data_IF_943495824708
#
_entry.id   IF_943495824708
#
_cell.length_a   1.000
_cell.length_b   1.000
_cell.length_c   1.000
_cell.angle_alpha   90.00
_cell.angle_beta   90.00
_cell.angle_gamma   90.00
#
_symmetry.space_group_name_H-M   'P 1'
#
loop_
_entity.id
_entity.type
_entity.pdbx_description
1 polymer ?
#
# COMPACT_ATOMS: atom_id res chain seq x y z
N UNK A 1 8.17 -8.64 24.71
CA UNK A 1 9.08 -9.83 24.78
C UNK A 1 9.87 -10.74 23.62
N UNK A 2 8.80 -10.66 22.49
CA UNK A 2 9.75 -11.75 21.66
C UNK A 2 9.55 -11.11 20.18
N UNK A 3 10.36 -9.37 20.48
CA UNK A 3 10.92 -9.07 19.46
C UNK A 3 12.49 -9.54 19.12
N UNK A 4 12.97 -9.77 19.91
CA UNK A 4 14.32 -10.24 20.28
C UNK A 4 15.40 -10.72 19.60
N UNK A 5 14.85 -12.16 18.95
CA UNK A 5 15.76 -13.14 18.67
C UNK A 5 15.92 -13.27 16.80
N UNK A 6 14.37 -13.31 16.93
CA UNK A 6 14.26 -13.78 15.11
C UNK A 6 13.33 -13.06 14.42
N UNK A 7 13.42 -12.04 14.55
CA UNK A 7 12.66 -10.66 13.74
C UNK A 7 13.42 -9.46 13.55
N UNK A 8 15.05 -9.34 14.11
CA UNK A 8 15.71 -8.06 13.80
C UNK A 8 15.86 -8.24 12.38
N UNK A 9 16.24 -7.01 11.60
CA UNK A 9 15.94 -6.73 10.50
C UNK A 9 18.09 -7.13 10.47
N UNK A 10 18.13 -7.77 9.06
CA UNK A 10 19.95 -7.80 9.16
C UNK A 10 20.03 -6.93 8.53
N UNK A 11 21.66 -6.93 9.07
CA UNK A 11 22.75 -5.91 8.37
C UNK A 11 22.42 -4.98 7.06
N UNK A 12 21.57 -4.29 6.28
CA UNK A 12 21.60 -3.55 5.71
C UNK A 12 22.73 -2.95 4.91
N UNK A 13 23.04 -3.14 3.64
CA UNK A 13 23.81 -2.71 3.04
C UNK A 13 23.93 -0.89 3.05
N UNK A 14 25.02 -0.37 2.69
CA UNK A 14 25.19 1.34 2.92
C UNK A 14 24.84 1.67 1.78
N UNK A 15 25.41 1.08 0.67
CA UNK A 15 25.69 1.28 -1.04
C UNK A 15 24.48 1.39 -1.71
N UNK A 16 23.18 0.73 -0.94
CA UNK A 16 21.96 1.02 -1.50
C UNK A 16 20.97 2.00 -1.04
N UNK A 17 19.89 2.54 -1.67
CA UNK A 17 18.82 3.09 -1.10
C UNK A 17 18.12 2.33 -0.57
N UNK A 18 17.89 0.94 -0.69
CA UNK A 18 16.92 -0.22 -0.85
C UNK A 18 17.53 -0.86 0.32
N UNK A 19 17.45 -0.97 1.55
CA UNK A 19 17.14 -2.24 2.82
C UNK A 19 17.58 -3.72 1.96
N UNK A 20 18.74 -4.08 1.46
CA UNK A 20 19.49 -4.86 0.99
C UNK A 20 19.98 -5.54 1.82
N UNK A 21 20.88 -6.80 1.72
CA UNK A 21 21.56 -7.37 2.29
C UNK A 21 22.15 -8.90 1.72
N UNK A 22 23.32 -9.05 1.58
CA UNK A 22 23.75 -10.84 1.60
C UNK A 22 23.02 -11.67 2.07
N UNK A 23 22.60 -12.59 1.66
CA UNK A 23 22.08 -14.42 1.74
C UNK A 23 22.77 -15.22 1.26
N UNK A 24 23.69 -16.58 1.57
CA UNK A 24 24.06 -17.24 1.59
C UNK A 24 22.55 -18.10 0.66
N UNK A 25 23.36 -18.61 -0.47
CA UNK A 25 22.25 -19.87 -1.19
C UNK A 25 22.95 -21.08 -1.00
N UNK A 26 22.58 -22.16 -0.72
CA UNK A 26 22.75 -24.18 -1.41
C UNK A 26 22.58 -24.34 -2.42
N UNK A 27 23.41 -23.43 -3.33
CA UNK A 27 23.00 -24.01 -4.68
C UNK A 27 23.56 -25.34 -5.44
N UNK A 28 23.40 -26.29 -5.91
CA UNK A 28 24.16 -27.44 -6.81
C UNK A 28 24.87 -26.43 -7.60
N UNK A 29 26.05 -27.29 -7.97
CA UNK A 29 27.28 -27.02 -8.97
C UNK A 29 26.97 -26.42 -10.44
N UNK A 30 25.37 -27.21 -10.49
CA UNK A 30 24.51 -26.99 -11.88
C UNK A 30 24.04 -25.71 -11.44
N UNK A 31 22.94 -25.15 -10.82
CA UNK A 31 22.77 -24.35 -10.31
C UNK A 31 23.19 -22.86 -10.47
N UNK A 32 24.73 -23.23 -9.56
CA UNK A 32 25.45 -21.83 -9.43
C UNK A 32 26.06 -21.90 -10.50
N UNK A 33 26.13 -23.12 -11.42
CA UNK A 33 27.10 -22.62 -13.22
C UNK A 33 26.33 -21.86 -13.87
N UNK A 34 24.56 -22.00 -14.22
CA UNK A 34 23.91 -21.19 -14.68
C UNK A 34 23.53 -20.30 -14.57
N UNK A 35 23.86 -19.78 -12.73
CA UNK A 35 23.10 -18.20 -12.66
C UNK A 35 24.61 -17.74 -12.90
N UNK A 36 26.08 -17.90 -12.98
CA UNK A 36 27.31 -17.83 -13.06
C UNK A 36 27.53 -16.84 -14.34
N UNK A 37 26.89 -18.14 -15.48
CA UNK A 37 26.73 -17.94 -16.94
C UNK A 37 26.24 -17.16 -17.33
N UNK A 38 24.81 -16.69 -16.51
CA UNK A 38 23.89 -15.16 -17.19
C UNK A 38 24.15 -14.50 -16.52
N UNK A 39 24.61 -14.32 -15.43
CA UNK A 39 25.42 -13.01 -14.61
C UNK A 39 26.60 -12.89 -15.59
N UNK A 40 27.47 -13.32 -16.12
CA UNK A 40 28.66 -12.93 -16.92
C UNK A 40 28.48 -12.91 -18.42
N UNK A 41 27.54 -13.39 -19.05
CA UNK A 41 26.89 -12.86 -20.28
C UNK A 41 26.36 -11.22 -20.46
N UNK A 42 25.70 -10.85 -19.17
CA UNK A 42 25.09 -9.50 -18.92
C UNK A 42 25.79 -8.39 -18.19
N UNK A 43 27.43 -9.03 -17.77
CA UNK A 43 27.56 -8.01 -16.95
C UNK A 43 29.07 -8.17 -17.41
N UNK A 44 29.83 -9.34 -18.00
CA UNK A 44 31.20 -8.82 -18.45
C UNK A 44 32.45 -10.50 -17.13
N UNK A 45 33.09 -11.00 -17.79
CA UNK A 45 33.24 -11.91 -16.45
C UNK A 45 34.47 -11.82 -15.61
N UNK A 46 35.04 -10.03 -15.13
CA UNK A 46 35.18 -9.96 -14.44
C UNK A 46 34.48 -8.75 -13.53
N UNK A 47 33.29 -9.09 -13.91
CA UNK A 47 32.37 -8.18 -12.41
C UNK A 47 32.37 -9.07 -11.09
N UNK A 48 32.57 -8.30 -10.43
CA UNK A 48 32.52 -8.78 -8.82
C UNK A 48 31.56 -9.43 -8.38
N UNK A 49 30.48 -8.66 -8.44
CA UNK A 49 29.14 -8.95 -8.53
C UNK A 49 28.44 -10.59 -8.88
N UNK A 50 29.08 -10.73 -10.16
CA UNK A 50 28.88 -12.26 -10.94
C UNK A 50 29.50 -13.24 -9.90
N UNK A 51 30.67 -12.80 -9.33
CA UNK A 51 31.44 -13.75 -8.66
C UNK A 51 30.67 -14.28 -7.60
N UNK A 52 30.28 -13.13 -6.61
CA UNK A 52 29.21 -13.19 -5.17
C UNK A 52 28.27 -14.18 -5.74
N UNK A 53 27.18 -13.42 -6.68
CA UNK A 53 25.74 -13.69 -6.92
C UNK A 53 25.36 -15.23 -7.10
N UNK A 54 26.58 -16.19 -7.52
CA UNK A 54 26.81 -17.87 -7.77
C UNK A 54 26.89 -18.67 -6.06
N UNK A 55 26.79 -17.39 -5.18
CA UNK A 55 26.92 -18.38 -4.04
C UNK A 55 25.92 -17.71 -2.71
N UNK A 56 25.52 -16.36 -3.39
CA UNK A 56 24.84 -15.52 -2.33
C UNK A 56 23.64 -14.99 -2.96
N UNK A 57 22.56 -14.82 -2.63
CA UNK A 57 21.51 -13.74 -3.48
C UNK A 57 21.61 -12.06 -2.59
N UNK A 58 21.34 -11.34 -3.45
CA UNK A 58 20.93 -10.03 -2.67
C UNK A 58 19.39 -9.40 -2.88
N UNK A 59 19.00 -10.25 -1.59
CA UNK A 59 17.27 -9.68 -1.38
C UNK A 59 17.04 -8.02 -1.09
N UNK A 60 16.16 -7.80 -1.21
CA UNK A 60 16.05 -6.02 -1.35
C UNK A 60 14.38 -5.72 -0.81
N UNK A 61 13.89 -4.92 0.17
CA UNK A 61 13.20 -4.50 0.50
C UNK A 61 12.57 -3.24 0.28
N UNK A 62 11.23 -3.04 -0.04
CA UNK A 62 10.76 -1.84 -0.70
C UNK A 62 11.69 -0.56 -0.45
N UNK A 63 11.97 0.00 -1.00
CA UNK A 63 12.38 1.42 -0.50
C UNK A 63 10.94 2.68 -0.26
N UNK A 64 10.10 2.21 -1.13
CA UNK A 64 8.66 3.22 -0.74
C UNK A 64 7.65 2.06 -0.91
N UNK A 65 6.46 2.38 -0.18
CA UNK A 65 5.31 2.05 -0.19
C UNK A 65 3.93 2.20 -0.95
N UNK A 66 3.66 1.93 -1.69
CA UNK A 66 1.78 2.73 -2.13
C UNK A 66 0.92 2.05 -0.99
N UNK A 67 0.78 1.90 0.27
CA UNK A 67 0.23 1.46 1.24
C UNK A 67 -1.58 1.25 1.40
N UNK A 68 -1.92 2.86 0.68
CA UNK A 68 -3.70 2.45 0.23
C UNK A 68 -4.04 4.26 -0.74
N UNK A 69 -5.16 4.32 -0.85
CA UNK A 69 -6.29 3.41 -0.47
C UNK A 69 -7.25 2.39 -1.70
N UNK A 70 -7.72 1.86 -1.70
CA UNK A 70 -8.72 1.29 -2.40
C UNK A 70 -9.51 2.02 -3.36
N UNK A 71 -9.83 1.73 -4.65
CA UNK A 71 -10.92 2.09 -4.81
C UNK A 71 -10.77 3.76 -5.60
N UNK A 72 -9.38 4.45 -5.11
CA UNK A 72 -8.31 5.96 -4.86
C UNK A 72 -7.91 6.06 -6.08
N UNK A 73 -7.22 5.46 -7.33
CA UNK A 73 -6.70 5.45 -8.59
C UNK A 73 -5.20 5.01 -8.15
N UNK A 74 -5.02 4.38 -7.27
CA UNK A 74 -3.56 3.79 -6.52
C UNK A 74 -3.13 2.87 -7.62
N UNK A 75 -3.94 2.32 -8.30
CA UNK A 75 -3.42 1.29 -9.49
C UNK A 75 -2.38 2.38 -11.20
N UNK A 76 -3.25 3.29 -11.06
CA UNK A 76 -3.00 4.16 -11.99
C UNK A 76 -1.45 4.74 -11.60
N UNK A 77 -1.92 5.30 -10.48
CA UNK A 77 -0.41 6.08 -9.45
C UNK A 77 0.82 5.27 -9.32
N UNK A 78 0.67 3.91 -8.90
CA UNK A 78 1.71 2.63 -8.86
C UNK A 78 2.32 2.36 -10.65
N UNK A 79 1.31 2.45 -10.99
CA UNK A 79 2.11 2.20 -12.81
C UNK A 79 2.96 3.54 -13.24
N UNK A 80 2.59 4.61 -12.62
CA UNK A 80 3.55 6.11 -13.60
C UNK A 80 4.53 5.76 -12.79
N UNK A 81 4.62 4.99 -11.00
CA UNK A 81 5.60 5.54 -10.09
C UNK A 81 6.62 4.21 -11.32
N UNK A 82 6.34 3.24 -10.97
CA UNK A 82 7.21 2.33 -12.42
C UNK A 82 7.78 2.50 -13.41
N UNK A 83 6.60 3.46 -14.55
CA UNK A 83 6.87 4.02 -15.62
C UNK A 83 7.80 4.88 -15.48
N UNK A 84 8.53 5.27 -14.71
CA UNK A 84 10.21 6.35 -13.90
C UNK A 84 11.29 4.81 -13.97
N UNK A 85 11.97 5.84 -14.78
CA UNK A 85 13.34 4.93 -15.28
C UNK A 85 14.59 4.55 -14.11
N UNK A 86 14.32 5.28 -12.94
CA UNK A 86 14.81 4.42 -11.64
C UNK A 86 14.25 4.23 -10.70
N UNK A 87 12.91 3.42 -11.38
CA UNK A 87 12.22 2.94 -10.54
C UNK A 87 12.33 1.34 -10.98
N UNK A 88 12.61 -0.04 -10.34
CA UNK A 88 12.25 -1.17 -10.64
C UNK A 88 10.95 -1.66 -10.53
N UNK A 89 10.74 -2.10 -11.84
CA UNK A 89 9.12 -2.92 -12.13
C UNK A 89 9.19 -4.65 -11.55
N UNK A 90 9.58 -4.92 -10.53
CA UNK A 90 10.03 -6.25 -9.85
C UNK A 90 8.97 -6.89 -9.37
N UNK A 91 7.76 -6.49 -9.09
CA UNK A 91 6.51 -6.86 -8.44
C UNK A 91 5.04 -6.61 -8.96
N UNK A 92 4.48 -7.44 -9.27
CA UNK A 92 3.32 -7.16 -9.45
C UNK A 92 2.55 -6.28 -8.21
N UNK A 93 1.63 -5.62 -8.06
CA UNK A 93 0.81 -4.79 -7.50
C UNK A 93 0.18 -5.56 -6.35
N UNK A 94 -0.26 -5.28 -5.60
CA UNK A 94 -0.53 -6.23 -4.13
C UNK A 94 0.07 -7.61 -3.88
N UNK A 95 1.44 -7.46 -3.59
CA UNK A 95 1.82 -8.55 -3.08
C UNK A 95 1.38 -8.81 -1.36
N UNK A 96 0.68 -7.52 -0.65
CA UNK A 96 0.46 -8.62 0.24
C UNK A 96 0.79 -8.96 1.60
N UNK A 97 1.70 -8.63 1.48
CA UNK A 97 3.18 -9.23 2.75
C UNK A 97 2.56 -8.41 3.79
N UNK A 98 2.11 -7.34 4.35
CA UNK A 98 2.28 -6.85 5.75
C UNK A 98 0.79 -6.98 5.99
N UNK A 99 -0.52 -7.29 5.22
CA UNK A 99 -2.19 -7.44 5.45
C UNK A 99 -2.83 -8.65 5.50
N UNK A 100 -2.47 -9.23 4.23
CA UNK A 100 -3.40 -10.04 4.00
C UNK A 100 -2.85 -11.62 3.29
N UNK A 101 -1.58 -11.70 3.33
CA UNK A 101 -1.10 -13.03 2.99
C UNK A 101 -0.12 -13.48 3.96
N UNK A 102 -0.58 -15.16 4.24
CA UNK A 102 -0.11 -16.01 4.95
C UNK A 102 -0.55 -16.11 6.14
N UNK A 103 -1.64 -16.30 6.51
CA UNK A 103 -2.78 -16.69 7.54
C UNK A 103 -2.34 -18.29 8.10
N UNK A 104 -1.83 -18.81 7.66
CA UNK A 104 -0.95 -19.92 8.38
C UNK A 104 0.41 -20.18 9.46
N UNK A 105 1.28 -19.36 8.91
CA UNK A 105 2.33 -18.95 9.63
C UNK A 105 2.65 -17.52 10.16
N UNK A 106 2.50 -17.23 11.16
CA UNK A 106 2.63 -16.41 11.61
C UNK A 106 4.11 -15.61 11.45
N UNK A 107 5.19 -16.62 12.49
CA UNK A 107 6.61 -16.73 12.14
C UNK A 107 7.18 -16.82 11.17
N UNK A 108 6.47 -17.04 9.97
CA UNK A 108 7.02 -17.23 8.62
C UNK A 108 6.89 -15.49 7.90
N UNK A 109 6.09 -14.93 8.43
CA UNK A 109 5.59 -14.06 7.83
C UNK A 109 6.55 -12.61 7.69
N UNK A 110 7.27 -12.71 8.96
CA UNK A 110 8.73 -11.14 9.62
C UNK A 110 10.21 -12.32 9.74
N UNK A 111 9.48 -13.40 9.00
CA UNK A 111 10.84 -14.20 8.87
C UNK A 111 11.42 -13.50 7.30
N UNK A 112 12.43 -12.46 7.27
CA UNK A 112 12.88 -11.67 6.06
C UNK A 112 14.03 -12.87 5.78
N UNK A 113 14.53 -14.18 5.92
CA UNK A 113 15.45 -14.71 5.08
C UNK A 113 14.48 -16.23 4.79
N UNK A 114 12.89 -16.28 5.29
CA UNK A 114 12.40 -17.55 4.83
C UNK A 114 11.05 -17.09 3.90
N UNK A 115 10.95 -15.69 3.39
CA UNK A 115 10.16 -15.34 2.46
C UNK A 115 10.66 -15.42 1.54
N UNK A 116 10.18 -16.42 0.37
CA UNK A 116 10.53 -16.56 -0.87
C UNK A 116 10.46 -15.60 -2.12
N UNK A 117 9.66 -14.36 -1.32
CA UNK A 117 9.07 -13.28 -1.90
C UNK A 117 9.72 -12.15 -1.79
N UNK A 118 10.91 -11.97 -1.30
CA UNK A 118 11.75 -10.44 -1.44
C UNK A 118 11.82 -10.46 -3.27
N UNK A 119 12.21 -9.59 -3.88
CA UNK A 119 12.41 -9.49 -4.96
C UNK A 119 13.86 -9.57 -4.67
N UNK A 120 14.34 -10.42 -5.37
CA UNK A 120 15.96 -10.87 -5.38
C UNK A 120 16.29 -9.88 -5.80
N UNK A 121 16.92 -9.15 -6.40
CA UNK A 121 17.77 -8.52 -7.09
C UNK A 121 18.87 -9.38 -7.74
N UNK A 122 18.14 -10.78 -8.17
CA UNK A 122 19.08 -11.68 -9.20
C UNK A 122 18.55 -11.12 -10.70
N UNK A 123 19.47 -10.07 -11.20
CA UNK A 123 20.29 -10.63 -12.51
C UNK A 123 19.00 -9.71 -13.68
N UNK A 124 18.11 -8.96 -13.30
CA UNK A 124 17.99 -7.74 -14.50
C UNK A 124 19.01 -6.79 -15.09
N UNK A 125 20.74 -7.09 -14.95
CA UNK A 125 21.50 -6.35 -15.10
C UNK A 125 21.22 -5.83 -16.52
N UNK A 126 20.67 -5.75 -17.49
CA UNK A 126 20.37 -4.77 -18.60
C UNK A 126 20.68 -3.39 -18.25
N UNK A 127 20.48 -2.50 -17.04
CA UNK A 127 20.84 -1.54 -17.01
C UNK A 127 22.16 -0.75 -16.07
N UNK A 128 23.14 -0.39 -16.79
CA UNK A 128 24.34 0.23 -16.15
C UNK A 128 24.26 1.20 -15.20
N UNK A 129 22.96 1.50 -14.20
CA UNK A 129 22.60 2.45 -13.48
C UNK A 129 22.75 1.91 -11.95
N UNK A 130 23.47 2.36 -11.38
CA UNK A 130 23.24 1.68 -9.95
C UNK A 130 22.49 2.45 -8.72
N UNK A 131 21.30 3.18 -9.58
CA UNK A 131 20.46 4.06 -8.57
C UNK A 131 18.90 3.77 -9.27
N UNK A 132 18.76 2.50 -8.98
CA UNK A 132 17.18 1.74 -9.68
C UNK A 132 16.60 1.34 -8.11
N UNK A 133 15.19 2.10 -7.91
CA UNK A 133 14.33 1.65 -6.35
C UNK A 133 13.51 0.73 -6.65
N UNK A 134 13.41 -0.17 -5.44
CA UNK A 134 12.20 -1.25 -5.62
C UNK A 134 11.33 -0.25 -4.80
N UNK A 135 9.88 -0.80 -5.01
CA UNK A 135 8.82 -0.10 -4.33
C UNK A 135 7.90 -1.35 -4.43
N UNK A 136 7.00 -1.02 -3.97
CA UNK A 136 5.86 -2.01 -3.55
C UNK A 136 4.35 -1.30 -3.22
N UNK A 137 3.50 -1.84 -3.62
CA UNK A 137 1.87 -1.01 -3.72
C UNK A 137 1.33 -1.99 -2.60
N UNK A 138 0.90 -2.26 -1.56
CA UNK A 138 -0.63 -2.64 -1.23
C UNK A 138 -1.20 -1.67 -0.58
N UNK A 139 -2.52 -1.86 -1.00
CA UNK A 139 -3.88 -1.03 -0.50
C UNK A 139 -4.64 -1.24 0.87
N UNK A 140 -4.40 -2.35 0.83
CA UNK A 140 -4.75 -3.01 2.60
C UNK A 140 -3.73 -2.04 3.68
N UNK A 141 -2.74 -2.11 3.23
CA UNK A 141 -1.73 -1.63 4.56
C UNK A 141 -1.89 -0.51 4.91
N UNK A 142 -2.70 0.74 4.68
CA UNK A 142 -2.74 1.54 5.24
C UNK A 142 -3.95 1.39 6.30
N UNK A 143 -4.62 0.43 6.08
CA UNK A 143 -6.05 0.83 6.55
C UNK A 143 -6.42 -0.64 7.58
N UNK A 144 -5.93 -1.95 6.76
CA UNK A 144 -6.45 -3.18 7.70
C UNK A 144 -5.51 -3.53 8.77
N UNK A 145 -5.99 -3.54 10.19
CA UNK A 145 -5.39 -4.06 11.41
C UNK A 145 -6.61 -5.00 11.59
N UNK A 146 -7.34 -5.50 11.21
CA UNK A 146 -8.48 -6.76 11.14
C UNK A 146 -7.75 -7.76 12.38
N UNK A 147 -6.39 -8.70 11.93
CA UNK A 147 -5.87 -9.13 12.85
C UNK A 147 -4.67 -9.16 13.80
N UNK A 148 -5.22 -8.01 13.99
CA UNK A 148 -4.13 -7.27 15.31
C UNK A 148 -4.29 -8.22 16.49
N UNK A 149 -5.50 -8.65 16.93
CA UNK A 149 -5.37 -10.02 17.96
C UNK A 149 -4.57 -11.31 17.91
N UNK A 150 -4.02 -11.41 16.81
CA UNK A 150 -3.13 -12.77 16.53
C UNK A 150 -1.59 -12.53 16.69
N UNK A 151 -1.47 -11.28 16.95
CA UNK A 151 -0.12 -10.35 17.25
C UNK A 151 0.27 -11.15 18.83
N UNK A 152 0.96 -11.90 19.05
CA UNK A 152 1.30 -12.23 20.93
C UNK A 152 1.50 -10.99 21.94
N UNK A 153 1.57 -9.81 21.33
CA UNK A 153 1.85 -8.69 22.00
C UNK A 153 0.85 -8.02 22.49
N UNK A 154 -0.44 -8.53 21.26
CA UNK A 154 -2.22 -8.33 21.81
C UNK A 154 -2.93 -8.88 22.51
N UNK A 155 -2.21 -10.17 22.82
CA UNK A 155 -3.31 -11.30 22.77
C UNK A 155 -4.21 -11.17 24.00
N UNK A 156 -3.87 -10.08 25.01
CA UNK A 156 -4.84 -10.34 26.05
C UNK A 156 -5.77 -8.38 26.19
N UNK A 157 -5.21 -7.69 24.77
CA UNK A 157 -5.95 -6.16 25.08
C UNK A 157 -7.09 -6.51 24.45
N UNK A 158 -8.16 -5.34 24.57
CA UNK A 158 -9.70 -4.84 23.97
C UNK A 158 -9.48 -4.23 22.78
N UNK A 159 -8.11 -3.68 22.70
CA UNK A 159 -7.83 -3.09 21.56
C UNK A 159 -6.53 -3.09 21.33
N UNK A 160 -5.59 -3.05 19.94
CA UNK A 160 -4.38 -3.56 19.65
C UNK A 160 -3.25 -1.79 20.06
N UNK A 161 -2.51 -2.70 21.36
CA UNK A 161 -1.53 -1.39 21.36
C UNK A 161 -0.47 -1.41 19.92
N UNK A 162 -0.18 -2.65 19.55
CA UNK A 162 0.68 -2.37 18.47
C UNK A 162 -0.29 -3.12 16.95
N UNK A 163 -0.01 -2.34 15.66
CA UNK A 163 -0.50 -2.44 14.72
C UNK A 163 0.20 -2.77 13.39
N UNK A 164 0.16 -3.31 12.29
CA UNK A 164 1.05 -3.19 11.09
C UNK A 164 2.03 -2.10 10.99
N UNK A 165 1.92 -1.34 11.63
CA UNK A 165 2.82 0.32 10.52
C UNK A 165 3.69 -0.19 12.08
N UNK A 166 3.69 -0.75 13.46
CA UNK A 166 4.92 -0.63 14.10
C UNK A 166 5.48 -1.88 13.72
N UNK A 167 4.99 -2.71 13.12
CA UNK A 167 6.32 -3.89 12.63
C UNK A 167 7.20 -3.62 11.57
N UNK A 168 6.69 -2.50 10.22
CA UNK A 168 6.57 -1.87 9.28
C UNK A 168 8.19 -0.79 9.82
N UNK A 169 7.92 -0.04 10.97
CA UNK A 169 8.80 0.76 11.40
C UNK A 169 10.01 0.36 12.01
N UNK A 170 9.99 -1.41 12.24
CA UNK A 170 10.68 -1.53 13.23
C UNK A 170 11.75 -2.69 12.03
N UNK A 171 10.92 -2.98 10.81
CA UNK A 171 12.13 -3.52 9.74
C UNK A 171 12.86 -2.44 8.95
N UNK A 172 12.16 -1.38 8.13
CA UNK A 172 12.08 -0.44 7.47
C UNK A 172 11.52 1.05 8.26
N UNK A 173 12.97 1.35 8.84
CA UNK A 173 12.82 2.97 9.62
C UNK A 173 12.21 3.99 8.99
N UNK A 174 13.04 3.98 7.40
CA UNK A 174 13.38 5.11 6.45
C UNK A 174 12.47 4.90 5.22
N UNK A 175 11.57 3.71 5.41
CA UNK A 175 10.78 3.64 4.21
C UNK A 175 9.55 5.10 3.81
N UNK A 176 9.79 5.37 2.81
CA UNK A 176 9.21 6.05 1.99
C UNK A 176 7.44 5.92 1.79
N UNK A 177 6.51 6.21 2.36
CA UNK A 177 4.82 6.20 2.07
C UNK A 177 4.08 6.94 1.68
N UNK A 178 3.61 6.29 0.50
CA UNK A 178 1.96 7.28 -0.44
C UNK A 178 1.03 6.27 0.18
N UNK A 179 -0.09 7.37 0.33
CA UNK A 179 -1.12 7.08 0.58
C UNK A 179 -2.07 8.07 -0.74
N UNK A 180 -3.01 7.41 -1.64
CA UNK A 180 -3.84 8.12 -2.40
C UNK A 180 -5.30 7.82 -1.67
N UNK A 181 -6.30 8.99 -1.41
CA UNK A 181 -7.68 8.99 -0.51
C UNK A 181 -8.25 9.59 -1.72
N UNK A 182 -9.64 9.67 -1.72
CA UNK A 182 -10.90 10.19 -2.15
C UNK A 182 -11.22 10.43 -1.52
N UNK A 183 -12.61 10.92 -2.11
CA UNK A 183 -14.04 11.19 -1.35
C UNK A 183 -14.19 9.89 -0.76
N UNK A 184 -14.47 9.71 0.62
CA UNK A 184 -15.34 8.60 0.85
C UNK A 184 -16.20 7.62 0.18
N UNK A 185 -17.18 8.67 0.12
CA UNK A 185 -18.94 8.49 -0.32
C UNK A 185 -18.47 7.59 -1.76
N UNK A 186 -17.86 8.15 -2.59
CA UNK A 186 -17.26 7.50 -4.05
C UNK A 186 -16.23 6.70 -3.93
N UNK A 187 -15.60 6.35 -3.08
CA UNK A 187 -14.40 5.47 -2.83
C UNK A 187 -15.32 4.48 -2.55
N UNK A 188 -16.55 4.27 -1.30
CA UNK A 188 -17.24 3.16 -1.32
C UNK A 188 -17.86 2.70 -2.08
N UNK A 189 -18.93 3.31 -3.17
CA UNK A 189 -19.41 3.24 -4.61
C UNK A 189 -18.63 2.69 -5.53
N UNK A 190 -17.37 2.99 -5.57
CA UNK A 190 -16.30 2.06 -6.75
C UNK A 190 -16.22 0.74 -6.17
N UNK A 191 -16.04 0.61 -4.81
CA UNK A 191 -15.99 -0.21 -4.76
C UNK A 191 -16.63 -1.33 -3.95
N UNK A 192 -18.20 -1.06 -4.07
CA UNK A 192 -19.12 -1.60 -4.06
C UNK A 192 -19.51 -1.75 -5.74
N UNK A 193 -19.52 -1.45 -6.92
CA UNK A 193 -19.51 -1.69 -7.90
C UNK A 193 -18.49 -2.51 -8.35
N UNK A 194 -17.24 -2.57 -7.91
CA UNK A 194 -15.58 -3.55 -8.35
C UNK A 194 -16.04 -4.85 -7.78
N UNK A 195 -15.80 -5.15 -6.38
CA UNK A 195 -15.89 -6.01 -5.67
C UNK A 195 -17.02 -7.03 -6.14
N UNK A 196 -17.18 -8.51 -6.89
CA UNK A 196 -18.15 -9.51 -7.52
C UNK A 196 -18.60 -9.73 -6.15
N UNK A 197 -19.08 -9.69 -4.88
CA UNK A 197 -19.84 -10.37 -4.18
C UNK A 197 -21.12 -10.34 -4.69
N UNK A 198 -21.50 -10.04 -5.18
CA UNK A 198 -22.96 -9.07 -5.61
C UNK A 198 -23.31 -9.71 -7.49
N UNK A 199 -23.74 -10.40 -7.06
CA UNK A 199 -24.70 -10.95 -8.83
C UNK A 199 -24.77 -10.36 -9.83
N UNK A 200 -25.74 -9.11 -8.76
CA UNK A 200 -26.81 -8.39 -9.64
C UNK A 200 -26.43 -6.48 -8.70
N UNK A 201 -26.43 -5.37 -9.35
CA UNK A 201 -25.64 -4.58 -8.81
C UNK A 201 -26.68 -3.43 -9.25
N UNK A 202 -26.87 -2.27 -8.32
CA UNK A 202 -28.45 -1.45 -8.71
C UNK A 202 -27.40 -0.05 -7.48
N UNK A 203 -28.55 1.10 -8.03
CA UNK A 203 -27.86 1.91 -6.98
C UNK A 203 -28.97 1.38 -5.86
N UNK A 204 -30.50 1.23 -6.38
CA UNK A 204 -31.23 1.05 -4.74
C UNK A 204 -30.62 -0.26 -4.00
N UNK A 205 -30.06 -1.48 -4.36
CA UNK A 205 -29.17 -2.46 -3.28
C UNK A 205 -27.80 -1.69 -2.82
N UNK A 206 -27.34 -0.68 -3.97
CA UNK A 206 -26.32 -0.13 -2.57
C UNK A 206 -27.01 0.80 -1.43
N UNK A 207 -27.70 1.53 -1.75
CA UNK A 207 -28.56 2.02 -0.76
C UNK A 207 -28.90 0.95 0.09
N UNK A 208 -29.61 -0.28 -0.33
CA UNK A 208 -30.44 -1.05 0.73
C UNK A 208 -28.73 -0.97 2.01
N UNK A 209 -27.70 -1.57 1.02
CA UNK A 209 -26.70 -2.03 1.88
C UNK A 209 -25.38 -0.98 2.64
N UNK A 210 -25.88 0.14 2.09
CA UNK A 210 -25.37 1.25 2.60
C UNK A 210 -25.80 1.78 3.77
N UNK A 211 -27.28 2.01 3.81
CA UNK A 211 -28.19 1.93 4.72
C UNK A 211 -27.72 0.85 6.34
N UNK A 212 -27.83 -0.32 5.77
CA UNK A 212 -27.72 -1.51 6.76
C UNK A 212 -26.18 -1.18 7.47
N UNK A 213 -24.95 -1.19 6.47
CA UNK A 213 -23.67 -1.41 7.47
C UNK A 213 -24.10 0.55 8.17
N UNK A 214 -24.16 1.53 8.04
CA UNK A 214 -24.05 2.62 8.53
C UNK A 214 -24.98 2.49 9.95
N UNK A 215 -26.44 2.24 9.68
CA UNK A 215 -26.73 1.25 11.18
C UNK A 215 -26.47 0.47 12.05
N UNK A 216 -25.67 -0.61 11.93
CA UNK A 216 -24.97 -1.17 12.55
C UNK A 216 -23.31 -0.82 12.64
N UNK A 217 -22.50 -0.10 12.12
CA UNK A 217 -21.52 0.74 12.34
C UNK A 217 -21.81 1.83 13.74
N UNK A 218 -22.93 2.41 13.58
CA UNK A 218 -23.31 3.84 14.49
C UNK A 218 -23.99 2.64 15.76
N UNK A 219 -24.45 1.60 15.62
CA UNK A 219 -24.91 0.88 17.12
C UNK A 219 -23.27 0.37 17.87
N UNK A 220 -22.58 0.04 16.83
CA UNK A 220 -21.27 -0.63 17.54
C UNK A 220 -21.01 0.89 18.17
N UNK A 221 -20.47 1.81 17.53
CA UNK A 221 -20.49 3.40 18.26
C UNK A 221 -20.97 3.01 19.75
N UNK A 222 -22.38 3.40 19.88
CA UNK A 222 -22.95 3.11 20.95
C UNK A 222 -22.04 2.70 22.42
N UNK A 223 -22.01 1.70 21.81
CA UNK A 223 -21.09 0.08 22.86
C UNK A 223 -19.81 0.20 23.08
N UNK A 224 -18.76 0.34 21.70
CA UNK A 224 -17.09 0.79 21.96
C UNK A 224 -17.03 1.68 21.29
N UNK A 225 -15.60 1.73 21.51
CA UNK A 225 -14.57 2.76 20.75
C UNK A 225 -14.99 2.27 18.91
N UNK A 226 -14.32 3.83 18.56
CA UNK A 226 -14.06 3.62 16.70
C UNK A 226 -13.29 2.96 16.38
N UNK A 227 -11.68 2.26 17.22
CA UNK A 227 -11.02 1.76 16.97
C UNK A 227 -11.24 0.46 16.82
N UNK A 228 -12.11 -0.39 17.86
CA UNK A 228 -12.78 -1.58 18.33
C UNK A 228 -13.42 -1.60 16.97
N UNK A 229 -14.41 -0.49 16.58
CA UNK A 229 -15.87 -0.72 15.72
C UNK A 229 -14.99 -1.30 13.78
N UNK A 230 -13.89 -0.25 13.71
CA UNK A 230 -13.40 -0.35 12.46
C UNK A 230 -12.50 -1.49 12.44
N UNK A 231 -11.47 -2.20 13.57
CA UNK A 231 -10.97 -3.25 13.26
C UNK A 231 -11.37 -4.88 13.81
N UNK A 232 -12.32 -4.90 13.98
CA UNK A 232 -13.40 -5.78 14.58
C UNK A 232 -13.88 -6.53 13.20
N UNK A 233 -13.35 -7.91 12.94
CA UNK A 233 -13.66 -7.96 11.61
C UNK A 233 -14.77 -8.72 11.51
N UNK A 234 -15.58 -8.16 10.92
CA UNK A 234 -17.06 -8.11 10.63
C UNK A 234 -17.34 -8.62 9.36
N UNK A 235 -18.48 -9.81 8.85
CA UNK A 235 -19.36 -9.12 7.45
C UNK A 235 -19.43 -7.95 6.75
N UNK A 236 -18.91 -7.16 6.48
CA UNK A 236 -19.71 -6.17 5.72
C UNK A 236 -20.32 -6.04 4.35
N UNK A 237 -21.39 -5.56 4.23
CA UNK A 237 -22.65 -5.62 2.99
C UNK A 237 -21.69 -4.61 1.99
N UNK A 238 -21.31 -3.47 2.69
CA UNK A 238 -20.12 -2.82 2.28
C UNK A 238 -19.32 -2.06 3.12
N UNK A 239 -17.79 -1.90 2.57
CA UNK A 239 -16.57 -1.31 3.37
C UNK A 239 -16.72 -0.36 3.80
N UNK A 240 -17.56 0.31 5.03
CA UNK A 240 -17.76 1.93 5.49
C UNK A 240 -16.33 2.04 6.17
N UNK A 241 -15.95 1.32 6.85
CA UNK A 241 -14.55 1.35 7.66
C UNK A 241 -13.31 1.76 7.19
N UNK A 242 -13.05 1.21 6.09
CA UNK A 242 -11.90 1.60 4.94
C UNK A 242 -11.72 3.48 4.58
N UNK A 243 -12.98 3.88 4.14
CA UNK A 243 -13.04 5.30 3.89
C UNK A 243 -12.48 6.22 5.55
N UNK A 244 -12.24 5.70 6.79
CA UNK A 244 -12.43 6.33 8.34
C UNK A 244 -10.95 6.62 8.35
N UNK A 245 -10.40 7.31 7.59
CA UNK A 245 -8.94 8.29 6.64
C UNK A 245 -8.07 8.62 7.96
N UNK A 246 -9.26 9.34 8.80
CA UNK A 246 -8.66 10.12 9.90
C UNK A 246 -8.43 9.39 10.99
N UNK A 247 -8.68 8.30 11.37
CA UNK A 247 -8.50 7.06 12.42
C UNK A 247 -7.08 6.29 11.46
N UNK A 248 -6.69 6.03 10.21
CA UNK A 248 -5.81 5.50 9.68
C UNK A 248 -4.55 6.47 9.80
N UNK A 249 -4.71 7.59 9.57
CA UNK A 249 -3.76 8.34 9.33
C UNK A 249 -3.06 8.84 10.52
N UNK A 250 -3.67 9.17 11.42
CA UNK A 250 -3.13 9.04 13.48
C UNK A 250 -2.54 7.62 13.42
N UNK A 251 -2.56 6.82 13.06
CA UNK A 251 -2.09 5.38 13.25
C UNK A 251 -0.38 5.80 12.93
N UNK A 252 -0.38 6.02 11.62
CA UNK A 252 0.53 6.64 11.01
C UNK A 252 1.47 7.41 11.67
N UNK A 253 1.24 8.56 11.66
CA UNK A 253 1.79 9.41 12.05
C UNK A 253 2.50 9.49 13.23
N UNK A 254 1.48 8.73 14.46
CA UNK A 254 2.22 8.67 15.89
C UNK A 254 3.62 7.36 15.63
N UNK A 255 3.50 7.03 14.47
CA UNK A 255 4.79 5.95 14.50
C UNK A 255 5.50 6.10 13.15
N UNK A 256 5.43 7.14 12.16
CA UNK A 256 6.43 7.28 11.45
C UNK A 256 6.27 8.83 11.50
N UNK A 257 7.68 9.82 10.95
CA UNK A 257 7.67 11.39 10.89
C UNK A 257 6.45 11.71 9.61
N UNK A 258 6.36 12.81 10.02
CA UNK A 258 5.44 13.34 9.03
C UNK A 258 5.90 13.65 7.77
N UNK A 259 7.34 13.76 7.34
CA UNK A 259 7.78 13.71 6.35
C UNK A 259 8.52 12.40 5.38
N UNK A 260 8.09 11.33 6.25
CA UNK A 260 8.03 9.87 5.61
C UNK A 260 6.56 9.75 4.15
N UNK A 261 5.67 10.60 5.14
CA UNK A 261 4.22 10.30 4.37
C UNK A 261 3.94 11.07 3.72
N UNK A 262 3.56 10.91 2.27
CA UNK A 262 2.85 11.28 1.00
C UNK A 262 1.52 11.23 1.01
N UNK A 263 0.48 12.22 1.35
CA UNK A 263 -0.79 11.89 0.91
C UNK A 263 -1.10 12.75 0.08
N UNK A 264 -2.03 11.98 -1.30
CA UNK A 264 -2.23 12.96 -2.76
C UNK A 264 -3.69 12.45 -2.01
N UNK A 265 -4.45 13.84 -2.97
CA UNK A 265 -6.29 13.75 -3.25
C UNK A 265 -6.27 12.95 -4.31
N UNK A 266 -7.51 12.64 -4.89
CA UNK A 266 -7.61 11.82 -6.10
C UNK A 266 -7.86 12.39 -7.24
N UNK A 267 -9.11 13.48 -6.39
CA UNK A 267 -9.50 14.29 -7.38
C UNK A 267 -8.67 15.42 -7.62
N UNK A 268 -7.29 15.69 -7.26
CA UNK A 268 -6.47 16.84 -7.77
C UNK A 268 -5.41 16.25 -8.33
N UNK A 269 -4.99 14.81 -7.98
CA UNK A 269 -4.43 13.98 -9.23
C UNK A 269 -5.06 13.90 -10.26
N UNK A 270 -5.93 13.68 -10.31
CA UNK A 270 -6.61 12.73 -11.68
C UNK A 270 -6.76 14.46 -12.53
N UNK A 271 -6.98 15.56 -12.34
CA UNK A 271 -7.15 16.86 -12.66
C UNK A 271 -5.52 17.72 -12.77
N UNK A 272 -4.61 17.26 -12.18
CA UNK A 272 -3.30 18.07 -11.85
C UNK A 272 -1.79 16.62 -12.12
N UNK A 273 -2.30 16.03 -13.43
CA UNK A 273 -1.56 14.47 -12.67
C UNK A 273 0.11 14.95 -12.85
N UNK A 274 0.54 15.70 -14.11
CA UNK A 274 2.13 15.97 -14.15
C UNK A 274 2.48 16.58 -12.88
N UNK A 275 1.57 17.53 -12.23
CA UNK A 275 1.97 18.26 -10.61
C UNK A 275 2.08 17.54 -9.42
N UNK A 276 1.35 16.27 -9.75
CA UNK A 276 1.13 15.40 -8.96
C UNK A 276 2.23 14.49 -9.17
N UNK A 277 2.26 13.85 -10.14
CA UNK A 277 3.92 12.94 -10.17
C UNK A 277 5.06 13.51 -10.03
N UNK A 278 5.41 15.02 -10.90
CA UNK A 278 6.77 15.79 -9.85
C UNK A 278 6.47 15.74 -8.40
N UNK A 279 5.39 16.36 -7.34
CA UNK A 279 5.40 15.90 -6.22
C UNK A 279 5.79 14.26 -5.79
N UNK A 280 5.52 13.29 -6.69
CA UNK A 280 5.59 12.10 -5.84
C UNK A 280 6.91 11.94 -6.63
N UNK A 281 8.29 12.53 -7.39
CA UNK A 281 9.14 12.04 -7.64
C UNK A 281 10.19 12.70 -6.42
N UNK A 282 9.92 14.05 -6.26
CA UNK A 282 10.17 14.99 -5.56
C UNK A 282 10.58 14.08 -3.56
N UNK A 283 9.23 14.06 -3.42
CA UNK A 283 9.15 12.70 -2.10
C UNK A 283 10.33 11.71 -2.48
N UNK A 284 10.09 11.22 -3.38
CA UNK A 284 11.01 9.97 -3.59
C UNK A 284 12.42 10.13 -4.06
N UNK A 285 12.25 11.22 -3.95
CA UNK A 285 14.13 11.92 -4.29
C UNK A 285 14.82 11.02 -5.52
N UNK A 286 13.63 10.76 -6.55
CA UNK A 286 13.97 10.06 -7.82
C UNK A 286 14.58 11.22 -8.74
N UNK A 287 15.45 11.22 -9.66
CA UNK A 287 15.69 12.19 -10.69
C UNK A 287 14.65 13.11 -11.48
N UNK A 288 14.70 14.84 -11.21
CA UNK A 288 13.57 15.28 -12.38
C UNK A 288 13.72 14.55 -13.86
N UNK A 289 12.36 14.11 -14.05
CA UNK A 289 12.39 13.89 -15.55
C UNK A 289 11.68 15.13 -16.25
N UNK A 290 12.57 15.81 -17.06
CA UNK A 290 11.99 17.01 -18.10
C UNK A 290 10.69 16.79 -19.30
N UNK A 291 10.01 17.41 -19.03
CA UNK A 291 8.85 17.60 -19.72
C UNK A 291 8.28 16.51 -21.24
N UNK A 292 9.57 16.31 -21.72
CA UNK A 292 10.15 15.19 -22.68
C UNK A 292 9.52 13.29 -22.24
N UNK A 293 9.33 13.14 -20.72
CA UNK A 293 8.80 11.83 -20.37
C UNK A 293 7.50 12.28 -19.54
N UNK A 294 6.72 13.41 -20.43
CA UNK A 294 5.06 13.60 -20.02
C UNK A 294 4.67 12.40 -19.82
N UNK A 295 3.72 12.02 -19.29
CA UNK A 295 2.16 11.19 -19.13
C UNK A 295 2.15 10.20 -20.18
N UNK A 296 2.74 9.31 -20.66
CA UNK A 296 2.63 8.29 -21.81
C UNK A 296 1.59 7.71 -21.66
N UNK A 297 0.79 6.87 -20.43
CA UNK A 297 0.14 6.37 -20.61
C UNK A 297 -1.63 6.90 -19.74
N UNK A 298 -2.26 6.11 -20.70
CA UNK A 298 -4.00 6.39 -20.52
C UNK A 298 -3.81 5.92 -18.96
N UNK A 299 -5.18 6.02 -18.44
CA UNK A 299 -5.44 5.91 -17.35
C UNK A 299 -5.75 4.14 -17.10
N UNK A 300 -5.22 3.97 -16.23
CA UNK A 300 -5.25 2.63 -15.23
C UNK A 300 -6.73 2.24 -14.81
N UNK A 301 -7.36 1.23 -14.86
CA UNK A 301 -8.23 0.49 -14.02
C UNK A 301 -9.85 1.65 -13.73
N UNK A 302 -10.21 2.09 -14.92
CA UNK A 302 -11.31 2.61 -14.96
C UNK A 302 -12.60 1.99 -14.81
N UNK A 303 -13.88 2.85 -14.98
CA UNK A 303 -14.80 1.82 -14.62
C UNK A 303 -14.89 1.00 -15.86
N UNK A 304 -15.23 -0.14 -15.01
CA UNK A 304 -15.57 -1.37 -16.13
C UNK A 304 -17.01 -1.33 -16.92
N UNK A 305 -16.76 -1.07 -18.48
CA UNK A 305 -18.24 -1.15 -19.19
C UNK A 305 -19.48 -1.83 -18.77
N UNK A 306 -19.46 -3.00 -18.05
CA UNK A 306 -20.45 -3.58 -17.63
C UNK A 306 -20.94 -3.34 -16.52
N UNK A 307 -20.42 -2.13 -15.31
CA UNK A 307 -21.10 -1.71 -14.60
C UNK A 307 -21.44 -0.13 -14.73
N UNK A 308 -21.22 0.36 -15.99
CA UNK A 308 -21.26 1.93 -16.17
C UNK A 308 -22.91 1.98 -16.54
N UNK A 309 -23.79 0.61 -16.64
CA UNK A 309 -24.95 1.23 -16.84
C UNK A 309 -25.75 1.41 -15.43
N UNK A 310 -24.97 1.08 -14.30
CA UNK A 310 -25.80 1.71 -13.11
C UNK A 310 -25.57 2.71 -12.45
N UNK A 311 -25.27 3.72 -13.78
CA UNK A 311 -25.34 5.13 -13.59
C UNK A 311 -24.69 5.42 -11.88
N UNK A 312 -25.08 6.74 -10.93
CA UNK A 312 -24.71 7.42 -9.87
C UNK A 312 -25.41 6.16 -8.83
N UNK A 313 -25.18 6.54 -7.81
CA UNK A 313 -25.66 6.25 -6.48
C UNK A 313 -27.32 7.35 -6.62
N UNK A 314 -28.15 6.58 -5.86
CA UNK A 314 -29.24 7.85 -5.59
C UNK A 314 -28.92 9.00 -4.64
N UNK A 315 -29.29 10.05 -4.49
CA UNK A 315 -28.87 11.48 -3.57
C UNK A 315 -29.10 11.08 -2.44
N UNK A 316 -29.92 10.50 -2.14
CA UNK A 316 -30.52 9.89 -0.78
C UNK A 316 -29.48 8.98 0.44
N UNK A 317 -28.83 8.25 -0.84
CA UNK A 317 -27.75 7.52 -0.63
C UNK A 317 -26.18 8.09 -0.30
N UNK A 318 -26.25 9.32 -1.27
CA UNK A 318 -24.97 10.31 -0.82
C UNK A 318 -25.17 11.23 0.47
N UNK A 319 -26.68 11.83 0.81
CA UNK A 319 -26.41 12.33 1.84
C UNK A 319 -26.67 11.69 2.90
N UNK A 320 -26.77 10.43 2.52
CA UNK A 320 -26.50 9.44 4.23
C UNK A 320 -25.55 9.27 4.43
N UNK A 321 -24.43 8.99 3.73
CA UNK A 321 -23.10 8.86 3.23
C UNK A 321 -21.88 9.90 3.89
N UNK A 322 -22.88 11.13 3.14
CA UNK A 322 -22.04 12.28 3.63
C UNK A 322 -22.04 12.52 5.15
N UNK A 323 -23.21 12.67 5.46
CA UNK A 323 -23.45 12.89 7.04
C UNK A 323 -22.90 12.09 7.66
N UNK A 324 -22.21 10.38 7.53
CA UNK A 324 -21.96 9.18 8.13
C UNK A 324 -20.47 10.32 8.15
N UNK A 325 -19.59 10.63 7.23
CA UNK A 325 -18.65 10.71 7.11
C UNK A 325 -18.06 11.87 7.57
N UNK A 326 -19.01 13.14 7.31
CA UNK A 326 -18.43 14.11 7.92
C UNK A 326 -18.13 14.80 8.97
N UNK A 327 -18.17 14.15 10.09
CA UNK A 327 -17.03 14.47 11.07
C UNK A 327 -15.83 13.54 11.23
N UNK A 328 -15.69 12.25 10.97
CA UNK A 328 -14.34 11.68 10.18
C UNK A 328 -13.54 12.65 9.11
N UNK A 329 -14.16 12.98 8.17
CA UNK A 329 -13.40 13.87 7.07
C UNK A 329 -13.20 15.31 8.01
N UNK A 330 -14.01 16.62 9.14
CA UNK A 330 -13.41 17.06 9.37
C UNK A 330 -12.01 16.89 10.37
N UNK A 331 -12.17 15.47 11.25
CA UNK A 331 -11.08 15.34 11.60
C UNK A 331 -9.72 14.66 10.80
N UNK A 332 -10.37 14.77 10.18
CA UNK A 332 -8.97 14.49 8.65
C UNK A 332 -8.42 15.03 8.55
N UNK A 333 -9.42 16.65 7.87
CA UNK A 333 -9.30 17.98 7.12
C UNK A 333 -8.17 18.70 8.76
N UNK A 334 -8.43 18.72 9.93
CA UNK A 334 -7.57 18.96 10.96
C UNK A 334 -6.47 18.62 10.98
N UNK A 335 -6.66 17.38 10.97
CA UNK A 335 -5.21 16.51 11.39
C UNK A 335 -3.91 17.18 9.88
N UNK A 336 -4.69 16.83 8.62
CA UNK A 336 -3.71 17.22 7.38
C UNK A 336 -3.60 19.06 7.63
N UNK A 337 -4.48 19.70 8.18
CA UNK A 337 -4.27 21.28 8.01
C UNK A 337 -4.78 21.66 6.92
N UNK A 338 -5.58 21.25 6.13
CA UNK A 338 -6.24 21.07 4.50
C UNK A 338 -7.23 20.80 4.82
N UNK A 339 -7.91 22.09 3.85
CA UNK A 339 -10.30 21.85 4.25
C UNK A 339 -10.03 21.10 3.10
N UNK A 340 -9.26 20.78 1.90
CA UNK A 340 -9.68 19.83 0.60
C UNK A 340 -10.10 18.76 1.05
N UNK A 341 -10.20 17.72 2.60
CA UNK A 341 -10.08 17.05 3.02
C UNK A 341 -11.89 16.98 3.54
N UNK A 342 -12.05 18.20 3.98
CA UNK A 342 -13.43 18.18 4.05
C UNK A 342 -14.20 17.71 2.99
N UNK A 343 -13.86 17.52 1.42
CA UNK A 343 -15.07 16.63 0.78
C UNK A 343 -16.35 17.81 0.06
N UNK A 344 -16.30 18.72 0.76
CA UNK A 344 -17.60 20.20 0.32
C UNK A 344 -17.34 20.15 -1.08
N UNK A 345 -18.73 19.96 -1.98
CA UNK A 345 -19.12 20.35 -3.00
C UNK A 345 -18.48 21.92 -3.02
N UNK A 346 -18.22 21.96 -3.72
CA UNK A 346 -17.91 23.75 -4.19
C UNK A 346 -18.79 23.88 -4.39
N UNK A 347 -20.17 24.71 -3.66
CA UNK A 347 -21.62 25.18 -3.34
C UNK A 347 -21.76 26.15 -4.57
#
# INVERSE_FOLDING_TARGET
MFINDKKDPPNFLTEFKNPCWYEKINLTDVQQEKIQNTCFNNLGKDNQICKIISKQRLPCLPYFMLIGTPKSGSTDLYKRIIDHPDVLSCAAKEPHWWARQQHSNFEKKYDLHKSERHSTILTNTQSKKANRYLGEGSQSTFWDNTWWWRYPENRNDEEPGIVTANFIRHILPEVKLLVILRNPVDRLYSGYLFFKKHTHVSAEDFHRRATNEVTKFNKCLTEHSLRHCAYTPTDHEVRLHVGLYALYRKEWINIFARDQILVLQLEDYSAHSQRAMSTVYKFLKLRDLSDEYGIKSGRANTRKKKTQHVGQMLNKTRELLDTFYSPFNKALAELMNEPRFLWQSLT
#
